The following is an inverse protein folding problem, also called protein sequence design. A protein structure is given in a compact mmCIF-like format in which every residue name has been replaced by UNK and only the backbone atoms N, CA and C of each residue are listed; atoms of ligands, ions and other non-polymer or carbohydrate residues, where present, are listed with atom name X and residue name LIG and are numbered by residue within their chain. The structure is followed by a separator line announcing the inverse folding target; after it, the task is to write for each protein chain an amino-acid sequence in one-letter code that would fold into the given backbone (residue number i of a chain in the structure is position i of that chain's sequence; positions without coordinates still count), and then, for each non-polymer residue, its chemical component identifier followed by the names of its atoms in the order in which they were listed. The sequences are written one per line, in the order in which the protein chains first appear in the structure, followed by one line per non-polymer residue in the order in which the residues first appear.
data_IF_913617188041
#
_entry.id   IF_913617188041
#
_cell.length_a   1.000
_cell.length_b   1.000
_cell.length_c   1.000
_cell.angle_alpha   90.00
_cell.angle_beta   90.00
_cell.angle_gamma   90.00
#
_symmetry.space_group_name_H-M   'P 1'
#
loop_
_entity.id
_entity.type
_entity.pdbx_description
1 polymer ?
#
# COMPACT_ATOMS: atom_id res chain seq x y z
N UNK A 1 18.53 31.41 18.80
CA UNK A 1 19.09 30.53 17.66
C UNK A 1 19.57 30.71 16.34
N UNK A 2 20.40 31.68 16.11
CA UNK A 2 20.30 32.19 14.41
C UNK A 2 22.01 32.63 14.27
N UNK A 3 22.70 31.50 14.56
CA UNK A 3 24.18 31.63 14.70
C UNK A 3 25.18 30.56 14.29
N UNK A 4 24.51 29.67 13.46
CA UNK A 4 25.09 28.85 12.91
C UNK A 4 25.07 28.55 11.33
N UNK A 5 24.74 29.84 10.46
CA UNK A 5 25.10 29.82 8.63
C UNK A 5 25.53 30.84 8.18
N UNK A 6 26.73 31.24 9.07
CA UNK A 6 27.59 32.34 8.91
C UNK A 6 29.10 31.27 8.21
N UNK A 7 29.23 30.38 9.07
CA UNK A 7 30.31 29.40 8.62
C UNK A 7 30.15 28.95 7.24
N UNK A 8 29.07 28.33 6.75
CA UNK A 8 28.60 27.49 5.74
C UNK A 8 29.01 28.93 4.94
N UNK A 9 28.96 29.84 4.83
CA UNK A 9 28.99 30.83 3.81
C UNK A 9 30.28 31.47 3.48
N UNK A 10 31.02 31.17 4.32
CA UNK A 10 32.73 31.42 4.33
C UNK A 10 33.31 30.39 3.08
N UNK A 11 33.12 29.08 3.72
CA UNK A 11 33.92 27.98 2.91
C UNK A 11 33.31 28.19 1.26
N UNK A 12 32.20 28.69 1.01
CA UNK A 12 31.87 28.74 -0.22
C UNK A 12 32.33 29.84 -0.93
N UNK A 13 33.18 30.59 -0.52
CA UNK A 13 33.88 31.54 -1.56
C UNK A 13 35.42 31.35 -1.71
N UNK A 14 36.13 30.15 -0.87
CA UNK A 14 37.24 29.19 -1.97
C UNK A 14 36.98 28.49 -2.58
N UNK A 15 36.29 27.72 -3.00
CA UNK A 15 35.75 26.40 -3.47
C UNK A 15 35.59 26.73 -5.12
N UNK A 16 36.67 25.95 -5.93
CA UNK A 16 36.63 26.54 -7.71
C UNK A 16 35.60 25.77 -8.38
N UNK A 17 35.58 26.29 -9.33
CA UNK A 17 33.92 26.15 -10.50
C UNK A 17 33.96 24.43 -10.40
N UNK A 18 34.72 23.67 -10.36
CA UNK A 18 34.32 22.11 -9.80
C UNK A 18 34.64 21.61 -8.81
N UNK A 19 35.27 22.00 -7.80
CA UNK A 19 34.48 21.45 -6.40
C UNK A 19 32.99 22.14 -6.01
N UNK A 20 32.66 22.79 -6.66
CA UNK A 20 30.79 23.74 -6.72
C UNK A 20 30.46 22.41 -6.84
N UNK A 21 30.77 22.28 -8.46
CA UNK A 21 29.86 21.14 -9.51
C UNK A 21 29.79 19.66 -8.47
N UNK A 22 30.87 19.06 -7.99
CA UNK A 22 31.11 17.56 -7.22
C UNK A 22 30.29 18.35 -5.99
N UNK A 23 29.98 19.16 -5.35
CA UNK A 23 29.10 19.45 -4.19
C UNK A 23 27.90 19.17 -4.09
N UNK A 24 27.68 20.04 -5.81
CA UNK A 24 26.08 20.26 -5.92
C UNK A 24 25.25 18.96 -6.21
N UNK A 25 26.48 17.92 -7.24
CA UNK A 25 26.18 16.62 -7.46
C UNK A 25 25.88 15.58 -5.93
N UNK A 26 27.05 15.91 -5.25
CA UNK A 26 26.42 15.14 -3.47
C UNK A 26 25.75 15.34 -2.86
N UNK A 27 24.88 16.70 -3.24
CA UNK A 27 24.05 17.55 -2.53
C UNK A 27 22.49 16.69 -2.98
N UNK A 28 22.96 17.10 -4.80
CA UNK A 28 21.60 16.41 -5.02
C UNK A 28 21.37 14.71 -4.93
N UNK A 29 22.63 13.70 -4.62
CA UNK A 29 22.41 12.35 -4.68
C UNK A 29 21.47 12.52 -3.09
N UNK A 30 22.33 13.40 -1.88
CA UNK A 30 22.02 13.33 -0.98
C UNK A 30 19.94 13.57 -0.53
N UNK A 31 19.41 14.43 -1.51
CA UNK A 31 18.24 15.49 -1.70
C UNK A 31 17.36 13.72 -1.86
N UNK A 32 18.02 13.19 -2.88
CA UNK A 32 17.34 12.04 -3.59
C UNK A 32 17.32 10.88 -2.41
N UNK A 33 18.14 10.63 -1.83
CA UNK A 33 17.75 9.47 -0.89
C UNK A 33 17.06 9.94 0.30
N UNK A 34 16.49 11.31 0.63
CA UNK A 34 15.69 11.77 1.47
C UNK A 34 14.35 12.08 1.22
N UNK A 35 13.97 12.08 -0.04
CA UNK A 35 13.09 12.08 -1.01
C UNK A 35 11.99 11.29 -0.50
N UNK A 36 11.03 11.85 0.03
CA UNK A 36 9.56 10.94 0.69
C UNK A 36 8.71 10.96 -0.83
N UNK A 37 7.87 9.85 -0.75
CA UNK A 37 6.57 9.89 -1.92
C UNK A 37 6.17 10.83 -1.64
N UNK A 38 5.51 11.82 -0.69
CA UNK A 38 5.27 13.15 -0.42
C UNK A 38 5.77 14.14 -0.43
N UNK A 39 7.03 14.35 -0.63
CA UNK A 39 7.95 15.00 -1.78
C UNK A 39 7.99 15.16 -2.92
N UNK A 40 7.84 14.15 -3.18
CA UNK A 40 7.72 13.96 -5.19
C UNK A 40 6.51 14.09 -5.31
N UNK A 41 5.20 13.96 -4.44
CA UNK A 41 4.56 14.34 -4.84
C UNK A 41 4.42 16.04 -5.24
N UNK A 42 4.82 16.77 -3.95
CA UNK A 42 4.79 18.18 -4.41
C UNK A 42 5.90 18.45 -5.47
N UNK A 43 7.26 18.07 -5.59
CA UNK A 43 7.77 18.21 -6.87
C UNK A 43 6.93 18.45 -7.97
N UNK A 44 6.35 16.92 -8.23
CA UNK A 44 5.26 16.69 -9.58
C UNK A 44 4.24 17.97 -9.73
N UNK A 45 3.28 18.25 -8.69
CA UNK A 45 2.83 19.41 -8.59
C UNK A 45 3.37 20.89 -9.19
N UNK A 46 4.40 21.25 -8.76
CA UNK A 46 5.23 22.42 -8.80
C UNK A 46 5.78 22.27 -10.38
N UNK A 47 6.32 21.13 -10.86
CA UNK A 47 6.81 20.43 -12.14
C UNK A 47 5.69 21.07 -13.39
N UNK A 48 4.57 20.14 -12.71
CA UNK A 48 3.14 20.75 -13.69
C UNK A 48 3.06 22.25 -13.79
N UNK A 49 2.85 22.60 -12.56
CA UNK A 49 2.87 24.43 -12.39
C UNK A 49 3.98 24.67 -13.25
N UNK A 50 4.51 25.06 -13.14
CA UNK A 50 6.13 25.58 -13.43
C UNK A 50 6.05 25.37 -15.37
N UNK A 51 5.26 24.52 -15.96
CA UNK A 51 5.10 23.98 -17.09
C UNK A 51 4.26 25.05 -18.02
N UNK A 52 3.29 24.93 -17.02
CA UNK A 52 2.53 25.96 -17.38
C UNK A 52 2.70 27.55 -17.17
N UNK A 53 3.93 27.91 -16.38
CA UNK A 53 3.94 29.00 -16.33
C UNK A 53 3.20 29.56 -15.41
N UNK A 54 2.24 29.14 -14.42
CA UNK A 54 1.44 29.97 -13.58
C UNK A 54 2.09 29.93 -12.21
N UNK A 55 1.07 31.05 -11.35
CA UNK A 55 1.36 31.48 -10.18
C UNK A 55 1.02 30.31 -9.69
N UNK A 56 0.94 30.36 -7.74
CA UNK A 56 0.45 29.36 -6.87
C UNK A 56 -1.45 29.47 -7.56
N UNK A 57 -1.66 30.80 -7.21
CA UNK A 57 -3.02 31.26 -7.18
C UNK A 57 -3.78 30.89 -8.10
N UNK A 58 -3.23 31.19 -9.67
CA UNK A 58 -3.62 31.17 -11.34
C UNK A 58 -3.90 29.87 -11.33
N UNK A 59 -2.84 28.65 -11.08
CA UNK A 59 -2.91 27.37 -11.33
C UNK A 59 -3.81 26.74 -10.04
N UNK A 60 -3.95 27.22 -8.79
CA UNK A 60 -5.44 26.59 -8.09
C UNK A 60 -6.56 26.69 -8.86
N UNK A 61 -6.80 27.62 -9.42
CA UNK A 61 -8.42 28.50 -9.89
C UNK A 61 -8.40 27.41 -11.27
N UNK A 62 -7.28 27.34 -11.80
CA UNK A 62 -7.58 26.17 -12.80
C UNK A 62 -7.26 24.80 -12.46
N UNK A 63 -7.43 24.73 -11.63
CA UNK A 63 -7.73 23.24 -11.02
C UNK A 63 -8.84 22.90 -9.99
N UNK A 64 -9.34 24.06 -9.51
CA UNK A 64 -10.48 24.73 -9.23
C UNK A 64 -10.42 23.69 -7.56
N UNK A 65 -9.09 24.54 -7.19
CA UNK A 65 -9.19 24.63 -5.77
C UNK A 65 -8.82 25.59 -4.94
N UNK A 66 -9.07 25.56 -3.76
CA UNK A 66 -8.60 26.93 -2.69
C UNK A 66 -6.61 26.75 -2.49
N UNK A 67 -6.50 28.24 -2.91
CA UNK A 67 -4.73 28.43 -2.99
C UNK A 67 -4.22 27.31 -1.85
N UNK A 68 -4.88 27.33 -0.65
CA UNK A 68 -4.21 26.93 0.81
C UNK A 68 -4.16 25.56 0.74
N UNK A 69 -4.93 24.76 -0.49
CA UNK A 69 -5.12 23.21 -0.43
C UNK A 69 -4.00 23.21 -1.67
N UNK A 70 -3.55 23.64 -2.29
CA UNK A 70 -2.31 24.02 -3.52
C UNK A 70 -1.04 23.87 -2.75
N UNK A 71 -1.45 25.15 -1.94
CA UNK A 71 0.20 24.85 -0.79
C UNK A 71 0.17 24.02 0.27
N UNK A 72 -0.57 23.53 0.57
CA UNK A 72 -0.50 21.97 1.47
C UNK A 72 0.09 21.09 0.77
N UNK A 73 -0.74 20.56 -0.56
CA UNK A 73 -0.33 19.51 -1.39
C UNK A 73 1.07 19.48 -1.65
N UNK A 74 1.73 21.05 -2.08
CA UNK A 74 3.00 21.53 -2.47
C UNK A 74 4.14 20.99 -1.78
N UNK A 75 3.46 20.94 -0.34
CA UNK A 75 4.45 21.01 0.94
C UNK A 75 4.52 19.97 2.00
N UNK A 76 3.65 19.02 1.66
CA UNK A 76 3.01 18.30 3.21
C UNK A 76 1.89 17.50 2.62
N UNK A 77 2.11 16.57 1.35
CA UNK A 77 1.49 16.07 0.84
C UNK A 77 0.73 14.60 1.55
N UNK A 78 1.73 14.03 2.36
CA UNK A 78 1.30 12.83 3.15
C UNK A 78 0.29 13.00 4.16
N UNK A 79 -0.28 14.50 4.84
CA UNK A 79 -1.05 14.93 5.42
C UNK A 79 -2.38 14.97 4.89
N UNK A 80 -2.64 14.41 3.86
CA UNK A 80 -4.17 14.29 2.56
C UNK A 80 -4.50 12.54 2.61
N UNK A 81 -5.61 12.87 2.51
CA UNK A 81 -6.03 11.47 1.93
C UNK A 81 -5.15 10.92 0.53
N UNK A 82 -5.43 9.68 0.39
CA UNK A 82 -4.88 9.17 -0.72
C UNK A 82 -5.78 10.05 -2.05
N UNK A 83 -6.98 10.05 -1.62
CA UNK A 83 -8.08 9.96 -3.29
C UNK A 83 -7.54 11.97 -2.95
N UNK A 84 -7.35 12.68 -1.95
CA UNK A 84 -7.76 13.90 -2.37
C UNK A 84 -6.01 13.94 -3.22
N UNK A 85 -4.64 13.32 -3.04
CA UNK A 85 -3.50 13.44 -3.64
C UNK A 85 -3.90 12.53 -5.09
N UNK A 86 -4.21 11.25 -5.20
CA UNK A 86 -4.21 11.28 -6.62
C UNK A 86 -5.26 11.99 -7.39
N UNK A 87 -6.51 12.91 -6.88
CA UNK A 87 -7.34 13.78 -7.85
C UNK A 87 -6.39 15.06 -7.94
N UNK A 88 -5.37 15.27 -7.11
CA UNK A 88 -4.49 16.15 -7.10
C UNK A 88 -3.54 15.97 -8.32
N UNK A 89 -2.64 14.74 -8.42
CA UNK A 89 -2.15 14.18 -9.64
C UNK A 89 -2.90 14.32 -11.14
N UNK A 90 -3.95 14.21 -10.79
CA UNK A 90 -4.84 13.89 -12.22
C UNK A 90 -4.53 15.36 -13.26
N UNK A 91 -4.17 14.51 -14.77
CA UNK A 91 -3.93 15.22 -15.38
C UNK A 91 -2.58 16.07 -15.72
N UNK A 92 -1.68 15.75 -14.64
CA UNK A 92 -0.54 16.64 -14.52
C UNK A 92 0.97 15.58 -15.10
N UNK A 93 0.46 14.31 -15.68
CA UNK A 93 1.49 13.87 -15.96
C UNK A 93 1.98 12.44 -14.95
N UNK A 94 1.80 12.80 -14.15
CA UNK A 94 1.88 11.91 -13.17
C UNK A 94 1.38 11.21 -12.48
N UNK A 95 1.46 9.88 -12.00
CA UNK A 95 0.54 9.30 -11.17
C UNK A 95 1.27 8.34 -10.07
N UNK A 96 0.73 8.05 -9.01
CA UNK A 96 0.86 6.98 -7.80
C UNK A 96 1.06 5.55 -8.20
N UNK A 97 1.68 4.69 -8.10
CA UNK A 97 1.53 3.39 -8.36
C UNK A 97 2.17 2.27 -7.25
N UNK A 98 1.79 1.25 -6.54
CA UNK A 98 2.08 0.14 -6.52
C UNK A 98 3.08 -0.42 -7.05
N UNK A 99 4.41 -1.00 -6.84
CA UNK A 99 5.68 -1.34 -7.53
C UNK A 99 5.83 -2.66 -6.52
N UNK A 100 6.15 -3.77 -7.62
CA UNK A 100 6.72 -5.06 -6.52
C UNK A 100 8.17 -4.78 -7.33
N UNK A 101 9.15 -5.23 -6.02
CA UNK A 101 10.57 -5.29 -6.09
C UNK A 101 11.33 -6.74 -5.99
N UNK A 102 11.77 -6.64 -7.79
CA UNK A 102 12.58 -8.44 -7.43
C UNK A 102 13.63 -8.16 -6.41
N UNK A 103 13.50 -9.33 -5.74
CA UNK A 103 14.26 -9.79 -4.57
C UNK A 103 15.32 -10.11 -5.38
N UNK A 104 16.65 -9.73 -6.01
CA UNK A 104 17.61 -10.17 -5.99
C UNK A 104 18.78 -10.23 -4.94
N UNK A 105 19.45 -10.54 -4.61
CA UNK A 105 20.84 -10.54 -3.44
C UNK A 105 21.72 -9.40 -4.44
N UNK A 106 21.78 -8.38 -4.05
CA UNK A 106 23.10 -8.12 -3.88
C UNK A 106 22.98 -6.85 -5.44
N UNK A 107 21.90 -7.04 -6.10
CA UNK A 107 22.13 -5.95 -7.33
C UNK A 107 20.64 -5.24 -7.51
N UNK A 108 20.56 -3.65 -8.25
CA UNK A 108 19.67 -3.05 -8.40
C UNK A 108 18.20 -4.10 -9.11
N UNK A 109 17.40 -4.08 -7.57
CA UNK A 109 16.01 -4.32 -7.63
C UNK A 109 15.19 -4.25 -9.29
N UNK A 110 15.05 -4.90 -9.71
CA UNK A 110 13.91 -3.96 -11.03
C UNK A 110 12.78 -4.44 -10.30
N UNK A 111 11.91 -2.84 -10.75
CA UNK A 111 10.81 -2.74 -10.06
C UNK A 111 9.91 -2.97 -11.05
N UNK A 112 8.48 -3.43 -10.88
CA UNK A 112 7.71 -3.49 -11.65
C UNK A 112 6.66 -3.14 -11.69
N UNK A 113 5.87 -2.26 -12.11
CA UNK A 113 4.34 -1.80 -11.27
C UNK A 113 3.36 -2.89 -11.25
N UNK A 114 2.51 -3.23 -10.39
CA UNK A 114 1.61 -4.04 -10.29
C UNK A 114 0.43 -3.34 -10.51
N UNK A 115 -0.26 -3.99 -11.33
CA UNK A 115 -1.77 -3.78 -12.08
C UNK A 115 -2.57 -4.56 -10.58
N UNK A 116 -3.55 -3.80 -10.71
CA UNK A 116 -5.01 -4.68 -10.19
C UNK A 116 -5.56 -6.09 -10.25
N UNK A 117 -4.89 -6.30 -11.98
CA UNK A 117 -5.71 -7.78 -12.06
C UNK A 117 -3.81 -8.56 -11.46
N UNK A 118 -2.93 -8.16 -11.06
CA UNK A 118 -1.45 -9.04 -10.75
C UNK A 118 -2.04 -9.77 -9.41
N UNK A 119 -3.11 -8.89 -8.54
CA UNK A 119 -3.70 -9.51 -7.32
C UNK A 119 -4.57 -10.71 -7.68
N UNK A 120 -4.71 -11.93 -6.77
CA UNK A 120 -5.50 -12.80 -7.26
C UNK A 120 -7.16 -12.18 -7.16
N UNK A 121 -8.15 -12.96 -7.40
CA UNK A 121 -9.74 -12.45 -7.73
C UNK A 121 -9.91 -12.90 -6.10
N UNK A 122 -9.26 -13.30 -5.38
CA UNK A 122 -10.37 -13.78 -4.35
C UNK A 122 -9.60 -12.85 -3.09
N UNK A 123 -8.34 -12.19 -2.98
CA UNK A 123 -8.26 -11.24 -2.59
C UNK A 123 -9.16 -10.29 -3.06
N UNK A 124 -9.09 -9.89 -4.12
CA UNK A 124 -9.97 -8.63 -4.76
C UNK A 124 -11.64 -8.43 -4.50
N UNK A 125 -12.45 -9.91 -4.51
CA UNK A 125 -13.62 -9.64 -4.10
C UNK A 125 -14.05 -10.87 -3.33
N UNK A 126 -13.39 -11.95 -2.96
CA UNK A 126 -13.87 -12.44 -1.69
C UNK A 126 -13.89 -11.83 -0.36
N UNK A 127 -14.95 -11.91 -0.25
CA UNK A 127 -15.39 -11.43 1.21
C UNK A 127 -16.18 -12.16 2.41
N UNK A 128 -16.36 -12.37 3.65
CA UNK A 128 -16.85 -13.07 4.76
C UNK A 128 -18.45 -12.23 5.28
N UNK A 129 -19.28 -13.17 4.83
CA UNK A 129 -20.36 -12.57 5.32
C UNK A 129 -20.85 -11.83 4.29
N UNK A 130 -21.75 -10.88 4.45
CA UNK A 130 -22.86 -9.35 3.86
C UNK A 130 -21.36 -8.88 3.26
N UNK A 131 -20.14 -8.83 3.25
CA UNK A 131 -19.34 -8.16 2.29
C UNK A 131 -18.10 -7.57 3.67
N UNK A 132 -18.14 -7.67 5.09
CA UNK A 132 -17.72 -6.81 6.09
C UNK A 132 -16.27 -6.70 6.07
N UNK A 133 -15.83 -8.17 5.90
CA UNK A 133 -14.07 -8.80 6.46
C UNK A 133 -13.57 -9.07 5.03
N UNK A 134 -12.54 -9.57 5.32
CA UNK A 134 -11.40 -10.32 4.22
C UNK A 134 -11.27 -11.38 4.80
N UNK A 135 -11.08 -12.79 4.06
CA UNK A 135 -10.25 -13.81 4.75
C UNK A 135 -9.22 -13.54 5.40
N UNK A 136 -8.61 -14.37 6.38
CA UNK A 136 -7.10 -14.08 6.82
C UNK A 136 -6.33 -14.63 5.72
N UNK A 137 -5.19 -14.29 5.45
CA UNK A 137 -4.36 -14.13 4.59
C UNK A 137 -3.52 -15.69 4.45
N UNK A 138 -3.16 -16.16 5.26
CA UNK A 138 -2.79 -17.64 5.35
C UNK A 138 -4.00 -18.75 4.99
N UNK A 139 -5.08 -18.04 4.95
CA UNK A 139 -6.05 -19.45 4.43
C UNK A 139 -6.32 -19.46 3.17
N UNK A 140 -6.42 -20.68 2.75
CA UNK A 140 -6.14 -20.92 1.11
C UNK A 140 -8.23 -20.54 1.01
N UNK A 141 -8.41 -19.32 0.25
CA UNK A 141 -10.07 -19.09 -0.14
C UNK A 141 -10.24 -19.66 -1.47
N UNK A 142 -10.98 -20.33 -1.64
CA UNK A 142 -11.89 -20.52 -2.99
C UNK A 142 -13.28 -20.37 -2.97
N UNK A 143 -13.77 -19.99 -4.63
CA UNK A 143 -15.35 -20.09 -4.40
C UNK A 143 -16.10 -21.37 -4.55
N UNK A 144 -17.13 -21.11 -4.09
CA UNK A 144 -18.14 -22.45 -3.94
C UNK A 144 -19.37 -21.75 -4.39
N UNK A 145 -19.90 -22.66 -5.06
CA UNK A 145 -21.24 -23.05 -5.63
C UNK A 145 -22.04 -23.94 -4.65
N UNK A 146 -22.01 -24.20 -3.80
CA UNK A 146 -22.91 -25.27 -2.61
C UNK A 146 -22.08 -24.70 -1.64
N UNK A 147 -22.59 -24.20 -0.80
CA UNK A 147 -22.38 -23.70 1.11
C UNK A 147 -21.62 -25.00 1.65
N UNK A 148 -21.15 -24.22 2.46
CA UNK A 148 -20.02 -25.62 3.20
C UNK A 148 -21.77 -26.44 4.38
N UNK A 149 -21.62 -27.26 4.94
CA UNK A 149 -22.42 -28.24 5.38
C UNK A 149 -22.83 -26.88 6.77
N UNK A 150 -21.13 -26.92 7.31
CA UNK A 150 -22.34 -26.08 8.86
C UNK A 150 -22.93 -24.99 8.73
N UNK A 151 -23.12 -24.08 7.47
CA UNK A 151 -24.26 -22.77 7.21
C UNK A 151 -25.35 -23.86 6.75
N UNK A 152 -25.76 -24.70 5.86
CA UNK A 152 -26.65 -25.16 5.96
C UNK A 152 -27.30 -25.41 7.76
N UNK A 153 -26.73 -26.25 8.76
CA UNK A 153 -27.16 -26.39 9.73
C UNK A 153 -27.43 -25.42 10.70
N UNK A 154 -26.27 -24.24 10.92
CA UNK A 154 -26.29 -23.06 11.11
C UNK A 154 -27.17 -22.00 11.48
N UNK A 155 -27.46 -21.46 9.92
CA UNK A 155 -27.33 -20.52 9.86
C UNK A 155 -28.79 -20.28 8.79
N UNK A 156 -28.98 -21.31 8.04
CA UNK A 156 -30.25 -21.03 6.52
C UNK A 156 -31.53 -21.42 7.26
N UNK A 157 -31.45 -22.61 8.20
CA UNK A 157 -32.56 -22.59 9.09
C UNK A 157 -32.57 -21.47 9.88
N UNK A 158 -32.29 -20.95 10.76
CA UNK A 158 -32.33 -19.19 11.31
C UNK A 158 -32.52 -18.15 10.74
N UNK A 159 -32.60 -17.96 9.63
CA UNK A 159 -32.78 -16.94 8.31
C UNK A 159 -31.70 -16.14 8.61
N UNK A 160 -30.14 -16.59 9.51
CA UNK A 160 -29.07 -15.75 9.41
C UNK A 160 -27.89 -15.18 8.36
N UNK A 161 -28.48 -14.32 7.45
CA UNK A 161 -26.59 -13.85 6.17
C UNK A 161 -26.96 -14.74 5.29
N UNK A 162 -26.65 -14.32 4.11
CA UNK A 162 -26.23 -14.42 2.83
C UNK A 162 -25.86 -15.68 2.99
N UNK A 163 -26.58 -16.56 1.74
CA UNK A 163 -25.79 -17.91 1.19
C UNK A 163 -24.26 -17.40 1.10
N UNK A 164 -23.21 -18.04 1.19
CA UNK A 164 -21.63 -17.74 1.15
C UNK A 164 -21.25 -18.05 -0.38
N UNK A 165 -20.74 -17.32 -1.18
CA UNK A 165 -19.85 -17.35 -2.45
C UNK A 165 -18.49 -17.75 -2.88
N UNK A 166 -17.98 -17.23 -1.25
CA UNK A 166 -16.70 -17.96 -0.79
C UNK A 166 -16.46 -18.76 0.38
N UNK A 167 -15.64 -19.77 0.53
CA UNK A 167 -14.83 -20.35 1.24
C UNK A 167 -13.36 -20.57 2.03
N UNK A 168 -13.00 -20.48 3.03
CA UNK A 168 -11.86 -20.63 3.38
C UNK A 168 -11.88 -22.37 3.94
N UNK A 169 -11.57 -23.43 3.81
CA UNK A 169 -11.60 -24.51 4.56
C UNK A 169 -10.38 -24.03 5.78
N UNK A 170 -10.79 -24.80 6.87
CA UNK A 170 -10.18 -25.01 7.93
C UNK A 170 -9.13 -26.25 7.62
N UNK A 171 -7.70 -25.38 7.30
CA UNK A 171 -6.48 -26.53 7.22
C UNK A 171 -6.69 -27.40 8.54
N UNK A 172 -6.96 -28.38 7.68
CA UNK A 172 -6.98 -29.62 8.91
C UNK A 172 -5.48 -29.43 9.61
N UNK A 173 -5.31 -29.49 11.07
CA UNK A 173 -4.53 -29.04 12.46
C UNK A 173 -3.58 -30.47 11.82
N UNK A 174 -2.14 -30.77 11.83
CA UNK A 174 -1.49 -31.95 11.13
C UNK A 174 -1.88 -32.77 12.64
N UNK A 175 -2.59 -33.77 12.61
CA UNK A 175 -3.12 -34.22 13.27
C UNK A 175 -2.27 -34.71 15.08
N UNK A 176 -2.99 -33.80 15.49
CA UNK A 176 -3.18 -35.14 17.19
C UNK A 176 -3.12 -36.34 17.13
N UNK A 177 -2.12 -37.04 16.38
CA UNK A 177 -2.24 -38.23 16.87
C UNK A 177 -2.78 -38.70 18.16
N UNK A 178 -3.94 -38.70 18.11
CA UNK A 178 -5.33 -39.27 19.21
C UNK A 178 -4.74 -40.60 19.05
N UNK A 179 -3.63 -41.54 19.52
CA UNK A 179 -3.53 -42.76 19.27
C UNK A 179 -4.75 -43.54 19.69
N UNK A 180 -4.98 -44.80 19.41
CA UNK A 180 -6.32 -45.65 19.55
C UNK A 180 -6.20 -45.51 21.51
N UNK A 181 -7.53 -45.47 21.51
CA UNK A 181 -8.27 -45.52 23.03
C UNK A 181 -8.27 -47.16 23.11
N UNK A 182 -7.17 -47.63 24.29
CA UNK A 182 -7.25 -49.12 24.53
C UNK A 182 -8.46 -48.93 25.66
N UNK A 183 -9.63 -49.14 25.91
CA UNK A 183 -10.42 -50.19 26.60
C UNK A 183 -12.41 -50.23 25.83
N UNK A 184 -12.05 -50.99 25.15
CA UNK A 184 -13.21 -51.36 24.40
C UNK A 184 -13.75 -53.21 24.22
N UNK A 185 -12.90 -53.75 24.64
CA UNK A 185 -12.78 -55.29 24.91
C UNK A 185 -12.48 -55.82 26.05
N UNK A 186 -13.96 -55.25 26.72
CA UNK A 186 -14.05 -56.39 28.62
C UNK A 186 -15.41 -56.27 29.07
N UNK A 187 -16.41 -56.48 27.94
CA UNK A 187 -17.72 -57.30 29.04
C UNK A 187 -18.58 -58.15 27.62
N UNK A 188 -18.11 -59.01 27.27
CA UNK A 188 -19.19 -59.73 26.35
C UNK A 188 -18.61 -61.29 26.79
N UNK A 189 -18.29 -61.70 28.14
CA UNK A 189 -18.15 -63.09 28.92
C UNK A 189 -17.81 -63.07 29.58
N UNK A 190 -18.89 -63.90 30.53
CA UNK A 190 -19.50 -64.72 31.65
C UNK A 190 -21.02 -64.61 32.17
N UNK A 191 -21.34 -65.63 31.53
CA UNK A 191 -22.07 -66.52 32.84
C UNK A 191 -23.69 -65.81 33.25
#
# INVERSE_FOLDING_TARGET
MLWCDAGRMAERRCMTPEQRAEQDLADHAAAARELTVAGAVGLALRDHRRRLGLSQRAYAAVRHRAPSLIARLETAAGRFRLDDVVEALAGTGFALAVVRLAETEGAVSSATIVDPMDWPLTELIARVRDGSRRFPAHHETRSVINPPAWWWHREFFVGKGPEPRWYAPRTASPQSTSGPSPDQDARDEAA
#
